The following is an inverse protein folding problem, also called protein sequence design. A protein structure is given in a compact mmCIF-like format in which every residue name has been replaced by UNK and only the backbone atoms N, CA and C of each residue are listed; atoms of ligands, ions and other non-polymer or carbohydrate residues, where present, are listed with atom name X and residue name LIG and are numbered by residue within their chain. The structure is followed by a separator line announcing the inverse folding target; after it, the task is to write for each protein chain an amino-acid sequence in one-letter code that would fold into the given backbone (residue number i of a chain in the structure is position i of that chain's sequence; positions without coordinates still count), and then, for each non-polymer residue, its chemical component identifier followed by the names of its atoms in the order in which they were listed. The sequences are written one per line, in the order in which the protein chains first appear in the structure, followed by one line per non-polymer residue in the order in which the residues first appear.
data_IF_523077403188
#
_entry.id   IF_523077403188
#
_cell.length_a   1.000
_cell.length_b   1.000
_cell.length_c   1.000
_cell.angle_alpha   90.00
_cell.angle_beta   90.00
_cell.angle_gamma   90.00
#
_symmetry.space_group_name_H-M   'P 1'
#
loop_
_entity.id
_entity.type
_entity.pdbx_description
1 polymer ?
#
# COMPACT_ATOMS: atom_id res chain seq x y z
N UNK A 1 3.01 -27.22 -43.13
CA UNK A 1 2.59 -28.22 -43.19
C UNK A 1 3.27 -28.91 -44.64
N UNK A 2 3.94 -30.16 -44.61
CA UNK A 2 4.09 -30.88 -45.59
C UNK A 2 3.01 -31.11 -46.73
N UNK A 3 3.55 -30.98 -48.39
CA UNK A 3 2.72 -31.59 -49.63
C UNK A 3 2.42 -32.76 -49.14
N UNK A 4 3.27 -33.77 -49.10
CA UNK A 4 2.53 -35.30 -48.43
C UNK A 4 1.51 -35.34 -47.70
N UNK A 5 1.75 -34.40 -46.33
CA UNK A 5 0.43 -34.57 -45.60
C UNK A 5 -1.00 -34.00 -45.73
N UNK A 6 -1.20 -33.11 -46.87
CA UNK A 6 -1.72 -32.20 -47.71
C UNK A 6 -2.85 -33.38 -48.77
N UNK A 7 -1.72 -34.42 -49.72
CA UNK A 7 -2.16 -35.46 -50.24
C UNK A 7 -2.55 -36.09 -49.57
N UNK A 8 -1.98 -36.65 -48.29
CA UNK A 8 -2.49 -37.78 -47.38
C UNK A 8 -4.10 -37.27 -47.30
N UNK A 9 -4.44 -35.92 -46.79
CA UNK A 9 -5.67 -35.68 -46.46
C UNK A 9 -6.67 -35.55 -47.37
N UNK A 10 -6.45 -35.14 -48.50
CA UNK A 10 -7.29 -35.19 -49.85
C UNK A 10 -8.06 -36.92 -50.08
N UNK A 11 -6.62 -38.02 -49.83
CA UNK A 11 -7.16 -39.21 -49.84
C UNK A 11 -8.08 -39.67 -49.19
N UNK A 12 -7.47 -39.54 -47.49
CA UNK A 12 -8.56 -39.79 -46.71
C UNK A 12 -10.04 -39.06 -46.83
N UNK A 13 -10.29 -37.95 -47.03
CA UNK A 13 -11.65 -37.79 -46.57
C UNK A 13 -12.29 -37.71 -48.14
N UNK A 14 -11.65 -38.36 -49.45
CA UNK A 14 -12.12 -38.56 -50.86
C UNK A 14 -12.64 -37.30 -51.38
N UNK A 15 -11.90 -36.29 -51.06
CA UNK A 15 -12.36 -35.02 -51.78
C UNK A 15 -11.35 -35.00 -52.84
N UNK A 16 -11.22 -35.15 -54.45
CA UNK A 16 -10.28 -34.75 -54.91
C UNK A 16 -10.91 -33.33 -55.89
N UNK A 17 -9.69 -32.64 -55.35
CA UNK A 17 -9.47 -31.09 -56.07
C UNK A 17 -9.36 -31.11 -57.45
N UNK A 18 -10.38 -30.86 -58.33
CA UNK A 18 -9.92 -30.54 -60.01
C UNK A 18 -8.78 -30.52 -60.99
N UNK A 19 -8.35 -28.83 -59.61
CA UNK A 19 -6.84 -28.87 -59.91
C UNK A 19 -6.05 -28.99 -58.60
N UNK A 20 -5.38 -30.32 -57.59
CA UNK A 20 -4.73 -30.23 -56.60
C UNK A 20 -3.43 -29.52 -56.61
N UNK A 21 -2.81 -29.15 -57.65
CA UNK A 21 -0.97 -27.91 -57.75
C UNK A 21 -1.46 -27.07 -57.24
N UNK A 22 -2.79 -26.56 -57.84
CA UNK A 22 -2.92 -25.10 -57.72
C UNK A 22 -3.35 -25.07 -56.02
N UNK A 23 -3.94 -25.72 -55.19
CA UNK A 23 -4.24 -26.03 -53.87
C UNK A 23 -2.87 -26.44 -52.93
N UNK A 24 -1.62 -27.40 -53.75
CA UNK A 24 -0.68 -27.06 -52.97
C UNK A 24 0.47 -26.11 -53.38
N UNK A 25 0.23 -25.54 -54.84
CA UNK A 25 0.97 -24.37 -55.21
C UNK A 25 0.61 -23.30 -53.71
N UNK A 26 -0.08 -22.77 -53.04
CA UNK A 26 -0.86 -22.00 -51.98
C UNK A 26 0.17 -22.52 -50.96
N UNK A 27 0.49 -23.45 -50.36
CA UNK A 27 1.52 -24.20 -49.37
C UNK A 27 2.72 -24.34 -49.63
N UNK A 28 2.85 -24.45 -50.81
CA UNK A 28 4.46 -24.27 -50.92
C UNK A 28 5.06 -23.12 -50.85
N UNK A 29 5.01 -21.84 -50.10
CA UNK A 29 5.71 -20.85 -49.20
C UNK A 29 6.21 -21.77 -48.23
N UNK A 30 8.03 -22.31 -48.79
CA UNK A 30 8.70 -22.35 -47.76
C UNK A 30 8.80 -21.01 -47.12
N UNK A 31 9.30 -20.39 -46.30
CA UNK A 31 9.85 -18.91 -45.90
C UNK A 31 11.25 -19.15 -46.67
N UNK A 32 11.36 -18.41 -47.79
CA UNK A 32 12.33 -18.52 -48.47
C UNK A 32 12.76 -17.57 -47.38
N UNK A 33 13.74 -18.24 -46.44
CA UNK A 33 15.07 -17.64 -45.51
C UNK A 33 15.67 -16.62 -46.83
N UNK A 34 15.03 -15.23 -46.76
CA UNK A 34 15.96 -14.82 -47.69
C UNK A 34 17.44 -14.63 -46.64
N UNK A 35 18.30 -15.88 -46.58
CA UNK A 35 19.94 -15.57 -45.81
C UNK A 35 20.27 -15.00 -47.35
N UNK A 36 20.37 -13.72 -48.18
CA UNK A 36 21.30 -13.37 -48.70
C UNK A 36 21.00 -11.70 -49.08
N UNK A 37 21.19 -11.16 -47.80
CA UNK A 37 21.49 -9.65 -47.73
C UNK A 37 22.42 -9.49 -47.14
N UNK A 38 23.47 -9.28 -47.23
CA UNK A 38 24.77 -9.02 -46.72
C UNK A 38 24.87 -7.88 -46.07
N UNK A 39 24.28 -7.96 -44.42
CA UNK A 39 24.81 -7.60 -43.30
C UNK A 39 23.96 -6.25 -43.11
N UNK A 40 22.72 -6.09 -43.21
CA UNK A 40 21.97 -5.31 -42.78
C UNK A 40 21.44 -5.80 -41.44
N UNK A 41 22.28 -5.23 -40.48
CA UNK A 41 21.96 -5.87 -38.77
C UNK A 41 20.97 -5.62 -38.68
N UNK A 42 20.58 -6.14 -37.29
CA UNK A 42 19.49 -5.79 -36.88
C UNK A 42 19.65 -3.93 -36.86
N UNK A 43 18.85 -3.01 -37.37
CA UNK A 43 18.75 -1.61 -36.66
C UNK A 43 17.43 -1.55 -36.09
N UNK A 44 17.37 -2.34 -35.02
CA UNK A 44 16.94 -1.95 -33.45
C UNK A 44 18.01 -0.74 -33.24
N UNK A 45 16.62 -0.11 -32.76
CA UNK A 45 17.34 1.49 -32.23
C UNK A 45 18.74 2.15 -32.54
N UNK A 46 19.44 1.80 -33.75
CA UNK A 46 20.50 2.65 -33.82
C UNK A 46 20.61 3.89 -35.48
N UNK A 47 19.39 4.03 -35.53
CA UNK A 47 19.77 5.21 -36.60
C UNK A 47 18.92 6.79 -35.91
N UNK A 48 19.34 6.57 -34.80
CA UNK A 48 18.99 7.89 -34.29
C UNK A 48 19.48 8.96 -35.64
N UNK A 49 18.82 9.99 -35.57
CA UNK A 49 18.74 11.58 -36.49
C UNK A 49 20.75 11.75 -36.18
N UNK A 50 20.82 11.99 -34.63
CA UNK A 50 22.27 12.54 -34.53
C UNK A 50 23.85 11.14 -35.20
N UNK A 51 23.30 9.90 -35.68
CA UNK A 51 23.84 9.40 -35.99
C UNK A 51 23.92 9.14 -37.43
N UNK A 52 23.20 9.80 -38.41
CA UNK A 52 22.48 9.47 -39.33
C UNK A 52 23.48 11.10 -39.73
N UNK A 53 23.31 11.77 -39.25
CA UNK A 53 23.75 13.28 -39.35
C UNK A 53 25.20 13.73 -38.96
N UNK A 54 26.11 12.14 -38.12
CA UNK A 54 27.46 12.09 -38.10
C UNK A 54 27.96 12.02 -39.44
N UNK A 55 27.43 10.70 -39.81
CA UNK A 55 27.49 9.63 -41.01
C UNK A 55 27.42 11.11 -42.30
N UNK A 56 26.34 11.68 -42.42
CA UNK A 56 26.13 12.55 -43.39
C UNK A 56 27.15 13.98 -43.24
N UNK A 57 27.21 14.38 -42.26
CA UNK A 57 28.67 15.23 -42.14
C UNK A 57 30.24 14.78 -42.53
N UNK A 58 30.53 13.80 -42.60
CA UNK A 58 31.27 12.96 -42.68
C UNK A 58 31.56 12.56 -44.15
N UNK A 59 30.27 12.65 -44.79
CA UNK A 59 30.49 12.05 -46.11
C UNK A 59 30.56 13.51 -47.05
N UNK A 60 29.41 14.52 -46.65
CA UNK A 60 29.59 15.60 -47.43
C UNK A 60 30.37 16.80 -47.53
N UNK A 61 31.22 17.09 -48.10
CA UNK A 61 32.09 18.18 -48.15
C UNK A 61 31.25 19.70 -48.17
N UNK A 62 31.46 20.31 -47.29
CA UNK A 62 30.93 21.48 -47.79
C UNK A 62 29.36 21.94 -47.30
N UNK A 63 29.57 21.81 -46.08
CA UNK A 63 27.95 21.51 -45.11
C UNK A 63 27.15 22.98 -45.56
N UNK A 64 27.53 23.92 -45.90
CA UNK A 64 26.98 25.19 -45.84
C UNK A 64 25.95 25.35 -47.36
N UNK A 65 26.70 24.22 -48.17
CA UNK A 65 26.02 24.26 -49.55
C UNK A 65 24.19 24.17 -49.84
N UNK A 66 23.53 24.68 -50.14
CA UNK A 66 22.48 24.61 -50.27
C UNK A 66 21.82 23.58 -50.69
N UNK A 67 22.52 22.64 -51.80
CA UNK A 67 22.14 21.01 -51.72
C UNK A 67 22.00 20.41 -51.03
N UNK A 68 23.07 20.51 -49.77
CA UNK A 68 23.86 19.45 -48.60
C UNK A 68 22.77 19.87 -47.86
N UNK A 69 22.28 20.94 -47.18
CA UNK A 69 21.33 21.18 -46.62
C UNK A 69 19.66 20.77 -46.96
N UNK A 70 19.38 20.84 -48.33
CA UNK A 70 18.12 20.25 -48.98
C UNK A 70 17.97 18.71 -48.39
N UNK A 71 19.17 18.02 -48.60
CA UNK A 71 19.62 16.42 -48.27
C UNK A 71 19.54 16.21 -47.17
N UNK A 72 19.72 16.98 -46.09
CA UNK A 72 19.92 16.74 -44.95
C UNK A 72 18.54 17.01 -44.36
N UNK A 73 17.44 18.15 -45.03
CA UNK A 73 16.12 18.08 -44.39
C UNK A 73 15.78 17.16 -45.04
N UNK A 74 15.68 16.43 -46.36
CA UNK A 74 14.93 15.56 -46.72
C UNK A 74 15.29 14.19 -46.04
N UNK A 75 16.63 14.03 -45.56
CA UNK A 75 16.96 12.14 -44.66
C UNK A 75 16.04 12.61 -43.54
N UNK A 76 15.82 14.18 -42.80
CA UNK A 76 15.79 14.28 -41.38
C UNK A 76 13.93 13.93 -41.54
N UNK A 77 13.44 14.43 -42.91
CA UNK A 77 12.10 13.97 -42.75
C UNK A 77 11.40 12.65 -43.54
N UNK A 78 12.10 11.84 -44.07
CA UNK A 78 12.33 10.03 -44.71
C UNK A 78 12.20 9.56 -43.15
N UNK A 79 13.58 10.11 -41.52
CA UNK A 79 13.77 9.69 -40.78
C UNK A 79 12.09 9.43 -40.04
N UNK A 80 11.62 10.86 -39.78
CA UNK A 80 10.52 10.86 -39.09
C UNK A 80 9.29 10.13 -39.38
N UNK A 81 9.26 10.00 -40.57
CA UNK A 81 8.09 9.15 -41.70
C UNK A 81 8.31 7.82 -41.35
N UNK A 82 9.63 7.47 -41.75
CA UNK A 82 9.51 6.46 -40.67
C UNK A 82 9.32 5.64 -39.53
N UNK A 83 10.25 6.13 -38.24
CA UNK A 83 9.63 6.61 -36.90
C UNK A 83 8.30 6.26 -36.92
N UNK A 84 7.52 7.13 -37.54
CA UNK A 84 5.76 7.46 -37.49
C UNK A 84 5.18 5.86 -38.08
N UNK A 85 5.57 5.58 -39.52
CA UNK A 85 5.59 4.39 -39.94
C UNK A 85 5.61 2.92 -38.92
N UNK A 86 6.73 3.11 -38.13
CA UNK A 86 7.02 2.35 -37.60
C UNK A 86 6.32 2.17 -35.97
N UNK A 87 5.67 3.40 -35.75
CA UNK A 87 4.68 3.13 -34.71
C UNK A 87 3.22 2.56 -35.04
N UNK A 88 2.65 3.47 -36.15
CA UNK A 88 1.98 2.99 -36.73
C UNK A 88 1.68 1.50 -36.64
N UNK A 89 2.55 0.81 -37.47
CA UNK A 89 2.45 -0.29 -37.59
C UNK A 89 2.03 -1.49 -36.19
N UNK A 90 3.21 -1.05 -35.09
CA UNK A 90 3.58 -1.26 -34.23
C UNK A 90 1.79 -1.44 -33.20
N UNK A 91 1.35 -0.27 -33.42
CA UNK A 91 -0.49 0.15 -32.60
C UNK A 91 -1.09 -0.55 -33.54
N UNK A 92 -0.83 -0.72 -34.73
CA UNK A 92 -1.83 -1.78 -35.85
C UNK A 92 -1.79 -2.99 -35.72
N UNK A 93 -0.49 -3.83 -35.20
CA UNK A 93 -0.37 -5.09 -34.73
C UNK A 93 -0.61 -5.67 -33.10
N UNK A 94 -0.66 -4.42 -32.42
CA UNK A 94 -1.22 -4.63 -31.24
C UNK A 94 -2.97 -4.39 -31.24
N UNK A 95 -3.40 -3.67 -32.06
CA UNK A 95 -4.78 -3.79 -32.28
C UNK A 95 -5.17 -4.76 -32.77
N UNK A 96 -4.63 -5.34 -33.47
CA UNK A 96 -5.02 -6.54 -34.52
C UNK A 96 -4.94 -7.94 -33.22
N UNK A 97 -3.61 -7.78 -32.43
CA UNK A 97 -3.66 -8.82 -31.40
C UNK A 97 -4.86 -8.64 -30.35
N UNK A 98 -5.55 -7.16 -30.02
CA UNK A 98 -6.37 -7.39 -29.32
C UNK A 98 -7.97 -7.57 -29.40
N UNK A 99 -7.88 -7.66 -31.15
CA UNK A 99 -9.22 -8.23 -31.68
C UNK A 99 -9.19 -9.12 -31.62
N UNK A 100 -8.03 -10.00 -32.18
CA UNK A 100 -7.70 -11.89 -32.30
C UNK A 100 -7.92 -12.06 -30.70
N UNK A 101 -7.43 -11.65 -29.49
CA UNK A 101 -7.84 -12.40 -28.23
C UNK A 101 -9.13 -11.70 -27.45
N UNK A 102 -9.56 -11.24 -28.32
CA UNK A 102 -11.03 -10.54 -27.75
C UNK A 102 -11.89 -12.10 -28.02
N UNK A 103 -11.99 -12.84 -26.70
CA UNK A 103 -13.11 -13.68 -27.17
C UNK A 103 -14.13 -13.51 -27.81
N UNK A 104 -14.91 -13.65 -29.28
CA UNK A 104 -16.13 -13.66 -29.49
C UNK A 104 -17.41 -14.45 -28.47
N UNK A 105 -17.28 -13.92 -27.40
CA UNK A 105 -18.64 -14.10 -26.33
C UNK A 105 -19.64 -13.83 -27.10
N UNK A 106 -20.54 -14.98 -27.86
CA UNK A 106 -22.15 -14.55 -28.22
C UNK A 106 -22.62 -14.09 -26.85
N UNK A 107 -23.13 -12.95 -26.34
CA UNK A 107 -23.70 -12.66 -25.29
C UNK A 107 -25.22 -13.40 -25.74
N UNK A 108 -25.76 -14.40 -25.04
CA UNK A 108 -26.59 -15.16 -25.23
C UNK A 108 -27.79 -13.89 -24.11
N UNK A 109 -28.79 -13.84 -25.29
CA UNK A 109 -29.94 -13.55 -24.79
C UNK A 109 -30.63 -14.18 -23.85
N UNK A 110 -30.83 -14.16 -22.84
CA UNK A 110 -31.58 -15.50 -22.36
C UNK A 110 -33.20 -15.04 -22.41
N UNK A 111 -33.97 -15.36 -23.05
CA UNK A 111 -35.57 -15.25 -23.16
C UNK A 111 -36.08 -15.61 -21.69
N UNK A 112 -37.35 -14.86 -21.29
CA UNK A 112 -37.91 -15.07 -20.18
C UNK A 112 -38.54 -16.17 -19.75
N UNK A 113 -38.31 -16.79 -18.45
CA UNK A 113 -39.39 -17.49 -18.37
C UNK A 113 -40.84 -17.50 -18.84
N UNK A 114 -41.59 -18.03 -19.52
CA UNK A 114 -42.44 -18.16 -20.52
C UNK A 114 -42.36 -18.39 -22.19
N UNK A 115 -40.94 -18.01 -22.41
CA UNK A 115 -40.61 -18.97 -23.74
C UNK A 115 -39.87 -20.53 -23.11
N UNK A 116 -41.83 -21.26 -23.27
CA UNK A 116 -41.60 -22.33 -22.83
C UNK A 116 -40.41 -23.17 -24.12
N UNK A 117 -39.72 -23.79 -24.37
CA UNK A 117 -38.70 -24.36 -24.92
C UNK A 117 -39.37 -25.82 -25.51
N UNK A 118 -40.23 -25.09 -26.31
CA UNK A 118 -41.15 -26.66 -26.85
C UNK A 118 -40.18 -27.61 -27.99
N UNK A 119 -38.98 -27.31 -27.91
CA UNK A 119 -37.90 -28.20 -29.40
C UNK A 119 -38.21 -27.77 -30.37
N UNK A 120 -37.57 -26.68 -30.55
CA UNK A 120 -37.90 -26.45 -32.09
C UNK A 120 -37.29 -25.03 -32.41
N UNK A 121 -36.78 -24.71 -34.08
CA UNK A 121 -36.12 -23.06 -33.80
C UNK A 121 -37.12 -22.46 -33.74
N UNK A 122 -36.95 -20.99 -32.72
CA UNK A 122 -37.85 -20.29 -32.14
C UNK A 122 -37.15 -18.49 -32.80
N UNK A 123 -37.68 -18.51 -33.77
CA UNK A 123 -37.64 -17.20 -34.78
C UNK A 123 -38.16 -15.41 -34.03
N UNK A 124 -36.90 -14.83 -33.53
CA UNK A 124 -37.34 -13.93 -32.82
C UNK A 124 -37.37 -13.01 -33.71
N UNK A 125 -38.66 -12.09 -33.58
CA UNK A 125 -38.90 -10.57 -34.13
C UNK A 125 -37.49 -9.44 -34.06
N UNK A 126 -37.37 -8.56 -34.42
CA UNK A 126 -36.58 -7.77 -34.54
C UNK A 126 -36.48 -6.92 -33.08
N UNK A 127 -37.82 -6.89 -33.16
CA UNK A 127 -37.93 -5.71 -31.97
C UNK A 127 -37.88 -6.11 -30.62
N UNK A 128 -38.40 -7.95 -30.65
CA UNK A 128 -38.00 -8.29 -29.78
C UNK A 128 -36.66 -8.54 -29.09
N UNK A 129 -35.70 -8.89 -30.12
CA UNK A 129 -34.58 -8.64 -29.73
C UNK A 129 -33.98 -7.44 -29.77
N UNK A 130 -34.94 -6.31 -30.09
CA UNK A 130 -33.98 -4.87 -28.90
C UNK A 130 -34.21 -4.81 -28.11
N UNK A 131 -35.38 -5.37 -27.78
CA UNK A 131 -35.75 -5.25 -25.98
C UNK A 131 -35.42 -5.54 -25.34
N UNK A 132 -34.64 -7.12 -25.54
CA UNK A 132 -33.96 -7.82 -24.91
C UNK A 132 -32.33 -7.51 -24.74
N UNK A 133 -31.47 -6.71 -25.79
CA UNK A 133 -30.89 -6.37 -26.10
C UNK A 133 -30.15 -4.70 -24.73
N UNK A 134 -31.65 -4.05 -24.65
CA UNK A 134 -32.10 -2.76 -24.27
C UNK A 134 -31.99 -3.21 -22.63
N UNK A 135 -32.85 -4.38 -22.30
CA UNK A 135 -32.67 -5.29 -20.67
C UNK A 135 -30.94 -5.47 -20.81
N UNK A 136 -30.58 -5.87 -21.09
CA UNK A 136 -29.19 -6.13 -20.44
C UNK A 136 -28.06 -5.05 -21.07
N UNK A 137 -28.02 -4.57 -21.52
CA UNK A 137 -27.60 -2.92 -21.23
C UNK A 137 -27.54 -2.11 -20.18
N UNK A 138 -28.73 -2.34 -19.70
CA UNK A 138 -29.53 -1.23 -18.13
C UNK A 138 -28.94 -2.69 -17.56
N UNK A 139 -28.83 -3.51 -16.73
CA UNK A 139 -28.53 -4.67 -16.21
C UNK A 139 -26.99 -4.26 -16.14
N UNK A 140 -26.21 -4.13 -16.94
CA UNK A 140 -24.54 -3.64 -17.16
C UNK A 140 -24.43 -2.41 -16.58
N UNK A 141 -25.05 -1.39 -16.99
CA UNK A 141 -25.10 -0.45 -16.19
C UNK A 141 -25.43 -0.32 -14.94
N UNK A 142 -26.24 -0.64 -14.50
CA UNK A 142 -26.72 -0.77 -12.62
C UNK A 142 -25.60 -1.36 -12.30
N UNK A 143 -25.24 -2.81 -13.04
CA UNK A 143 -24.04 -3.51 -11.96
C UNK A 143 -22.78 -2.60 -12.28
N UNK A 144 -22.51 -1.75 -13.48
CA UNK A 144 -20.97 -1.00 -12.81
C UNK A 144 -21.54 0.49 -12.16
N UNK A 145 -22.95 1.15 -12.10
CA UNK A 145 -23.50 2.01 -11.29
C UNK A 145 -22.75 1.14 -9.52
N UNK A 146 -22.97 0.16 -9.23
CA UNK A 146 -23.19 -0.59 -7.86
C UNK A 146 -21.58 -0.90 -7.54
N UNK A 147 -20.74 -1.20 -8.58
CA UNK A 147 -19.36 -1.13 -8.18
C UNK A 147 -18.90 0.28 -7.65
N UNK A 148 -18.99 1.52 -8.54
CA UNK A 148 -18.92 2.86 -8.32
C UNK A 148 -19.58 3.38 -6.80
N UNK A 149 -21.08 2.35 -6.59
CA UNK A 149 -21.46 2.86 -5.69
C UNK A 149 -20.12 2.05 -4.19
N UNK A 150 -20.29 0.54 -4.42
CA UNK A 150 -18.96 -0.04 -3.85
C UNK A 150 -17.41 0.47 -3.81
N UNK A 151 -17.17 1.13 -4.63
CA UNK A 151 -15.71 2.15 -4.29
C UNK A 151 -16.01 3.20 -3.60
N UNK A 152 -16.99 4.01 -3.66
CA UNK A 152 -17.17 5.13 -2.98
C UNK A 152 -17.66 4.80 -1.42
N UNK A 153 -18.09 3.60 -1.08
CA UNK A 153 -18.71 3.20 0.15
C UNK A 153 -16.65 2.97 0.97
N UNK A 154 -16.08 2.54 0.30
CA UNK A 154 -14.80 2.07 0.62
C UNK A 154 -13.93 3.28 0.74
N UNK A 155 -13.98 4.26 -0.28
CA UNK A 155 -13.31 5.94 0.05
C UNK A 155 -13.88 6.16 1.58
N UNK A 156 -15.42 6.29 1.48
CA UNK A 156 -15.96 6.79 3.03
C UNK A 156 -15.18 6.17 4.29
N UNK A 157 -15.72 4.73 4.58
CA UNK A 157 -14.73 3.88 4.90
C UNK A 157 -13.59 3.74 5.59
N UNK A 158 -12.25 4.41 4.71
CA UNK A 158 -10.91 4.93 4.48
C UNK A 158 -10.56 5.75 5.09
N UNK A 159 -11.52 7.14 5.06
CA UNK A 159 -11.74 8.42 5.30
C UNK A 159 -12.24 8.27 7.01
N UNK A 160 -13.21 7.42 7.31
CA UNK A 160 -13.75 7.54 8.65
C UNK A 160 -12.48 7.18 9.65
N UNK A 161 -11.90 5.73 9.03
CA UNK A 161 -10.70 5.29 9.36
C UNK A 161 -9.50 6.21 9.51
N UNK A 162 -9.35 7.00 8.90
CA UNK A 162 -8.29 7.88 9.15
C UNK A 162 -8.47 9.07 9.61
N UNK A 163 -9.63 9.42 10.35
CA UNK A 163 -10.36 10.52 11.51
C UNK A 163 -9.86 10.09 12.43
N UNK A 164 -10.57 8.75 12.49
CA UNK A 164 -10.07 7.73 14.18
C UNK A 164 -8.54 7.57 13.81
N UNK A 165 -7.73 7.73 13.33
CA UNK A 165 -6.72 7.46 13.46
C UNK A 165 -6.24 8.53 14.10
N UNK A 166 -6.20 9.68 13.33
CA UNK A 166 -6.04 11.22 13.90
C UNK A 166 -6.62 12.03 15.14
N UNK A 167 -7.94 11.20 15.54
CA UNK A 167 -8.52 11.67 16.79
C UNK A 167 -7.46 10.85 18.06
N UNK A 168 -6.86 9.55 17.45
CA UNK A 168 -6.80 8.76 18.47
C UNK A 168 -4.91 9.24 18.60
N UNK A 169 -4.07 9.31 17.69
CA UNK A 169 -2.45 10.77 17.77
C UNK A 169 -2.75 11.61 18.36
N UNK A 170 -3.68 12.59 18.32
CA UNK A 170 -3.81 13.59 18.66
C UNK A 170 -4.47 13.31 20.42
N UNK A 171 -5.22 12.65 20.58
CA UNK A 171 -5.35 12.09 21.79
C UNK A 171 -4.13 11.62 22.86
N UNK A 172 -3.02 10.62 22.26
CA UNK A 172 -1.52 10.19 22.53
C UNK A 172 -0.85 11.41 22.67
N UNK A 173 -0.85 12.66 21.88
CA UNK A 173 -0.06 13.78 21.93
C UNK A 173 -0.62 14.86 23.19
N UNK A 174 -1.74 15.43 23.29
CA UNK A 174 -2.37 15.46 24.57
C UNK A 174 -1.81 14.99 25.60
N UNK A 175 -1.87 14.05 26.00
CA UNK A 175 -1.56 12.72 27.16
C UNK A 175 0.20 13.06 27.28
N UNK A 176 0.60 13.01 26.26
CA UNK A 176 2.15 13.82 26.68
C UNK A 176 2.11 14.81 27.11
N UNK A 177 1.71 15.73 26.25
CA UNK A 177 1.66 17.71 26.68
C UNK A 177 0.92 17.38 28.20
N UNK A 178 0.26 16.94 28.51
CA UNK A 178 -0.22 16.89 30.32
C UNK A 178 0.80 15.76 31.12
N UNK A 179 1.69 15.16 31.00
CA UNK A 179 2.53 14.67 31.59
C UNK A 179 3.43 15.88 31.57
N UNK A 180 4.57 16.11 30.41
CA UNK A 180 4.65 17.38 30.77
C UNK A 180 5.01 18.62 31.54
N UNK A 181 3.41 18.94 31.60
CA UNK A 181 3.13 19.90 31.79
C UNK A 181 3.33 19.88 33.81
N UNK A 182 2.58 18.49 33.89
CA UNK A 182 2.57 17.97 35.39
C UNK A 182 3.96 17.97 35.65
N UNK A 183 4.98 17.19 35.59
CA UNK A 183 6.43 17.27 35.13
C UNK A 183 6.98 18.04 35.56
N UNK A 184 6.85 19.43 35.04
CA UNK A 184 7.40 20.92 34.91
C UNK A 184 6.67 21.91 36.56
N UNK A 185 5.53 21.66 37.02
CA UNK A 185 4.70 22.11 37.49
C UNK A 185 4.96 21.37 39.28
N UNK A 186 5.91 20.03 39.15
CA UNK A 186 5.98 19.44 40.45
C UNK A 186 7.38 19.71 40.10
N UNK A 187 8.32 19.82 39.46
CA UNK A 187 9.78 20.66 38.95
C UNK A 187 9.94 22.00 40.25
N UNK A 188 9.05 22.59 39.52
CA UNK A 188 8.91 24.43 39.91
C UNK A 188 8.20 23.99 41.63
N UNK A 189 7.36 23.11 41.97
CA UNK A 189 7.46 22.90 43.33
C UNK A 189 8.03 22.74 44.36
N UNK A 190 8.55 21.64 43.65
CA UNK A 190 10.42 21.25 44.26
C UNK A 190 11.46 22.62 44.56
N UNK A 191 11.52 23.24 43.55
CA UNK A 191 12.47 24.29 43.04
C UNK A 191 12.39 25.12 44.33
N UNK A 192 10.56 25.90 44.65
CA UNK A 192 10.33 26.40 45.62
C UNK A 192 10.25 25.98 46.86
N UNK A 193 9.80 25.12 47.18
CA UNK A 193 9.96 24.33 48.91
C UNK A 193 11.44 24.34 48.72
N UNK A 194 12.50 23.88 47.81
CA UNK A 194 14.03 23.86 48.34
C UNK A 194 14.54 25.52 48.40
N UNK A 195 14.15 26.55 47.62
CA UNK A 195 14.56 27.77 47.78
C UNK A 195 13.61 28.15 49.57
N UNK A 196 13.03 27.79 50.21
CA UNK A 196 12.41 28.40 51.03
C UNK A 196 12.81 27.71 52.57
N UNK A 197 13.50 26.21 52.27
CA UNK A 197 14.21 25.61 53.27
C UNK A 197 15.66 26.11 52.95
N UNK A 198 16.49 26.95 52.05
CA UNK A 198 17.33 27.86 51.90
C UNK A 198 17.34 28.87 52.71
N UNK A 199 16.16 29.49 52.91
CA UNK A 199 16.06 30.77 53.07
C UNK A 199 15.58 30.49 54.89
N UNK A 200 15.27 29.64 55.35
CA UNK A 200 14.78 29.10 56.70
C UNK A 200 16.19 28.55 56.98
N UNK A 201 17.06 28.19 56.54
CA UNK A 201 18.52 27.79 57.06
C UNK A 201 19.49 28.88 57.20
N UNK A 202 19.49 29.88 56.10
CA UNK A 202 20.35 31.31 56.32
C UNK A 202 19.79 31.72 57.41
N UNK A 203 18.17 32.12 57.57
CA UNK A 203 17.64 32.88 59.09
C UNK A 203 18.30 31.98 60.31
N UNK A 204 18.31 30.28 60.38
CA UNK A 204 18.82 29.95 61.42
C UNK A 204 20.10 29.58 61.60
N UNK A 205 21.24 29.89 60.84
CA UNK A 205 22.30 30.56 60.69
C UNK A 205 22.55 31.77 61.27
N UNK A 206 22.11 32.68 60.45
CA UNK A 206 21.98 34.20 61.50
C UNK A 206 21.85 34.59 62.69
N UNK A 207 20.49 33.49 62.99
CA UNK A 207 20.24 33.49 64.80
C UNK A 207 21.49 32.84 65.31
N UNK A 208 22.01 31.71 65.34
CA UNK A 208 23.14 31.03 65.77
C UNK A 208 24.18 31.97 65.92
N UNK A 209 24.56 32.85 64.84
CA UNK A 209 25.63 33.75 64.82
C UNK A 209 25.35 35.28 65.45
N UNK A 210 24.09 35.59 65.36
CA UNK A 210 23.55 36.50 66.69
C UNK A 210 24.00 35.89 68.50
N UNK A 211 23.45 34.47 68.70
CA UNK A 211 23.66 33.95 69.63
C UNK A 211 24.95 34.02 70.15
N UNK A 212 25.75 33.24 68.92
CA UNK A 212 27.24 33.07 69.43
C UNK A 212 28.22 34.38 69.94
N UNK A 213 27.46 35.64 69.20
CA UNK A 213 27.97 36.90 69.34
C UNK A 213 27.27 37.48 70.63
N UNK A 214 26.48 37.17 70.80
CA UNK A 214 25.60 37.50 72.26
C UNK A 214 26.06 36.73 73.78
N UNK A 215 26.75 35.35 73.72
CA UNK A 215 27.57 34.49 74.23
C UNK A 215 28.62 34.62 74.57
N UNK A 216 29.72 35.28 73.36
CA UNK A 216 30.75 35.83 73.30
C UNK A 216 31.09 37.48 74.36
N UNK A 217 29.88 37.65 74.14
CA UNK A 217 29.72 38.91 75.23
C UNK A 217 29.95 39.15 76.85
N UNK A 218 29.16 37.71 77.43
CA UNK A 218 28.78 37.55 78.77
C UNK A 218 29.76 36.87 79.32
N UNK A 219 30.13 37.70 80.37
CA UNK A 219 31.29 37.06 81.33
C UNK A 219 31.64 36.00 81.57
N UNK A 220 32.53 35.11 81.57
CA UNK A 220 32.99 33.58 82.25
C UNK A 220 32.03 33.23 83.50
N UNK A 221 31.33 32.40 83.48
CA UNK A 221 30.68 31.58 84.66
C UNK A 221 31.06 30.37 85.24
N UNK A 222 31.62 30.06 86.01
CA UNK A 222 31.66 28.58 86.43
C UNK A 222 30.80 27.75 86.09
N UNK A 223 31.11 26.10 86.02
CA UNK A 223 30.73 24.82 85.33
C UNK A 223 29.55 24.81 86.45
N UNK A 224 28.57 24.07 85.74
CA UNK A 224 27.93 23.36 86.90
C UNK A 224 27.11 22.49 86.03
N UNK A 225 27.58 21.68 86.41
CA UNK A 225 26.67 19.75 86.69
C UNK A 225 25.73 19.57 85.41
N UNK A 226 26.30 18.26 85.16
CA UNK A 226 25.78 17.27 84.12
C UNK A 226 24.33 16.81 84.69
N UNK A 227 23.47 17.18 83.04
CA UNK A 227 22.45 16.73 83.40
C UNK A 227 22.22 15.24 83.38
N UNK A 228 21.20 14.69 83.93
CA UNK A 228 20.86 13.26 84.25
C UNK A 228 20.26 12.74 83.25
N UNK A 229 20.23 11.73 82.73
CA UNK A 229 19.58 10.92 81.81
C UNK A 229 18.27 10.15 82.33
N UNK A 230 17.20 10.72 81.12
CA UNK A 230 15.67 10.43 81.66
C UNK A 230 16.06 9.02 81.24
N UNK A 231 15.23 7.82 81.29
CA UNK A 231 15.22 6.63 81.18
C UNK A 231 14.22 6.52 80.14
N UNK A 232 13.91 5.94 78.93
CA UNK A 232 13.53 5.58 78.21
C UNK A 232 12.06 5.32 78.27
N UNK A 233 10.40 5.77 77.57
CA UNK A 233 9.76 5.03 78.19
C UNK A 233 9.09 3.88 77.24
N UNK A 234 9.59 2.86 77.52
CA UNK A 234 8.94 1.83 76.58
C UNK A 234 7.58 1.82 76.29
N UNK A 235 7.29 1.64 75.23
CA UNK A 235 5.69 2.04 74.93
C UNK A 235 5.26 0.13 74.77
N UNK A 236 4.10 0.57 75.29
CA UNK A 236 3.10 -0.50 75.92
C UNK A 236 3.10 -1.46 74.29
N UNK A 237 3.13 -2.95 74.97
CA UNK A 237 3.05 -4.31 74.15
C UNK A 237 1.48 -4.80 74.52
N UNK A 238 0.68 -4.17 73.43
CA UNK A 238 -0.70 -4.56 73.18
C UNK A 238 -0.78 -5.35 71.99
N UNK A 239 -0.51 -7.00 72.51
CA UNK A 239 -1.74 -7.69 71.29
C UNK A 239 -2.64 -8.11 71.85
N UNK A 240 -3.76 -7.76 70.90
CA UNK A 240 -4.28 -9.24 70.80
C UNK A 240 -4.05 -9.67 69.66
N UNK A 241 -3.86 -11.05 69.24
CA UNK A 241 -4.78 -11.97 68.13
C UNK A 241 -6.11 -12.00 68.18
N UNK A 242 -6.15 -11.61 66.79
CA UNK A 242 -7.17 -12.09 66.20
C UNK A 242 -7.08 -13.27 65.47
N UNK A 243 -7.37 -14.16 65.35
CA UNK A 243 -7.17 -15.56 64.34
C UNK A 243 -7.76 -15.46 63.54
N UNK A 244 -6.75 -15.90 62.44
CA UNK A 244 -7.13 -16.19 60.75
C UNK A 244 -8.81 -17.59 61.27
N UNK A 245 -9.35 -16.90 61.62
CA UNK A 245 -10.78 -18.00 61.37
C UNK A 245 -10.38 -18.00 59.62
N UNK A 246 -10.42 -18.91 59.01
CA UNK A 246 -10.78 -19.61 57.95
C UNK A 246 -11.35 -19.01 57.52
N UNK A 247 -12.20 -18.15 56.73
CA UNK A 247 -13.25 -18.02 55.83
C UNK A 247 -13.27 -18.54 54.83
N UNK A 248 -14.72 -19.08 54.63
CA UNK A 248 -14.64 -20.03 53.09
C UNK A 248 -14.02 -20.05 52.37
N UNK A 249 -13.57 -20.93 51.63
CA UNK A 249 -12.59 -21.12 50.72
C UNK A 249 -12.93 -20.10 49.66
N UNK A 250 -12.31 -18.92 49.15
CA UNK A 250 -12.11 -17.48 48.33
C UNK A 250 -12.54 -18.12 47.24
N UNK A 251 -13.84 -18.06 46.35
CA UNK A 251 -14.22 -18.82 45.52
C UNK A 251 -13.70 -17.98 43.95
N UNK A 252 -12.91 -19.73 43.10
CA UNK A 252 -12.18 -18.88 42.13
C UNK A 252 -12.70 -18.13 41.43
N UNK A 253 -11.59 -16.99 41.01
CA UNK A 253 -12.00 -15.73 39.80
C UNK A 253 -13.16 -16.35 38.95
N UNK A 254 -13.43 -15.54 38.60
CA UNK A 254 -14.74 -15.94 37.34
C UNK A 254 -14.00 -16.21 36.03
N UNK A 255 -13.87 -17.23 35.15
CA UNK A 255 -13.32 -17.59 34.35
C UNK A 255 -13.18 -16.33 32.96
N UNK A 256 -12.02 -16.12 33.16
CA UNK A 256 -11.81 -14.78 31.68
C UNK A 256 -12.21 -15.59 30.24
N UNK A 257 -12.84 -14.50 29.69
CA UNK A 257 -12.98 -15.14 28.04
C UNK A 257 -12.50 -14.22 27.64
N UNK A 258 -12.26 -14.55 26.49
CA UNK A 258 -11.45 -13.60 25.23
C UNK A 258 -12.63 -13.16 24.01
N UNK A 259 -11.92 -12.48 23.25
CA UNK A 259 -12.95 -11.80 22.29
C UNK A 259 -13.77 -13.10 21.32
N UNK A 260 -13.95 -13.80 21.30
CA UNK A 260 -14.74 -15.06 20.73
C UNK A 260 -15.31 -16.09 21.28
N UNK A 261 -14.84 -15.52 22.68
CA UNK A 261 -16.02 -16.48 23.93
C UNK A 261 -15.14 -17.81 24.40
N UNK A 262 -13.95 -18.02 24.19
CA UNK A 262 -13.13 -19.17 24.67
C UNK A 262 -12.26 -18.55 25.80
N UNK A 263 -12.72 -19.84 27.07
CA UNK A 263 -11.69 -19.41 28.43
C UNK A 263 -10.70 -19.54 28.28
N UNK A 264 -10.01 -18.61 28.65
CA UNK A 264 -8.82 -18.10 28.62
C UNK A 264 -8.01 -19.57 29.90
N UNK A 265 -6.93 -20.61 29.85
CA UNK A 265 -6.43 -20.97 30.89
C UNK A 265 -4.92 -20.44 30.90
N UNK A 266 -4.41 -20.18 32.17
CA UNK A 266 -3.56 -20.33 32.71
C UNK A 266 -2.53 -20.60 32.71
N UNK A 267 -1.40 -20.72 32.44
CA UNK A 267 -0.11 -22.47 32.07
C UNK A 267 -0.11 -22.60 33.83
N UNK A 268 0.24 -23.25 34.05
CA UNK A 268 0.43 -24.45 35.66
C UNK A 268 1.65 -23.69 35.81
N UNK A 269 2.75 -23.31 34.95
CA UNK A 269 3.93 -22.29 35.45
C UNK A 269 4.06 -21.10 36.19
N UNK A 270 2.76 -19.98 36.07
CA UNK A 270 2.59 -19.23 36.48
C UNK A 270 1.18 -19.16 37.43
N UNK A 271 0.93 -20.63 38.50
CA UNK A 271 -0.31 -20.99 39.33
C UNK A 271 0.83 -21.40 40.53
#
# INVERSE_FOLDING_TARGET
MTHDLILKSFQATGVWPMDASRVLQRFNNNPQQQDDDPGIGEQGEGDTWPQLRKIFDAAVAGKAKFEAKRLSQGLHSLQVNNELLRLQNAELRAELSLIRKRPIKSTALTTREGDEWHGGAVFYSPRKLASERARKAAELDEAAELQLQKARDREIKAAEAAEKKRSQEAAKVARQQAKIAKDAEQLRQREEKAAERALKKQQQQAATAQKSRDTANMRKREASDKPAKKPTKRRRVVAPSSGVVAGPPEASPPPKFGLRNRQIKTPARYK
#
